data_IF_836012363546
#
_entry.id   IF_836012363546
#
_cell.length_a   1.000
_cell.length_b   1.000
_cell.length_c   1.000
_cell.angle_alpha   90.00
_cell.angle_beta   90.00
_cell.angle_gamma   90.00
#
_symmetry.space_group_name_H-M   'P 1'
#
loop_
_entity.id
_entity.type
_entity.pdbx_description
1 polymer ?
#
# COMPACT_ATOMS: atom_id res chain seq x y z
N UNK A 1 13.78 -12.25 -64.25
CA UNK A 1 13.18 -14.52 -64.10
C UNK A 1 13.29 -14.53 -62.45
N UNK A 2 12.22 -14.08 -61.66
CA UNK A 2 11.09 -15.23 -61.34
C UNK A 2 11.76 -16.16 -60.43
N UNK A 3 11.23 -15.74 -58.70
CA UNK A 3 10.21 -16.36 -58.13
C UNK A 3 10.86 -17.44 -57.44
N UNK A 4 10.88 -17.48 -56.15
CA UNK A 4 9.78 -17.13 -54.85
C UNK A 4 9.33 -19.12 -55.39
N UNK A 5 9.79 -19.55 -53.80
CA UNK A 5 8.67 -20.15 -52.56
C UNK A 5 9.38 -20.73 -50.99
N UNK A 6 8.78 -20.08 -50.52
CA UNK A 6 8.26 -20.19 -49.17
C UNK A 6 8.42 -21.64 -48.46
N UNK A 7 9.01 -22.09 -47.74
CA UNK A 7 8.05 -22.72 -46.21
C UNK A 7 8.72 -22.61 -44.95
N UNK A 8 8.50 -21.69 -44.08
CA UNK A 8 7.51 -21.73 -43.01
C UNK A 8 8.55 -22.64 -41.50
N UNK A 9 8.49 -21.77 -40.26
CA UNK A 9 7.84 -22.08 -39.29
C UNK A 9 8.20 -20.77 -38.60
N UNK A 10 7.64 -20.12 -37.79
CA UNK A 10 7.42 -19.41 -36.71
C UNK A 10 8.61 -19.68 -35.74
N UNK A 11 8.91 -18.16 -35.03
CA UNK A 11 8.56 -18.22 -33.48
C UNK A 11 8.45 -16.71 -33.34
N UNK A 12 7.38 -15.85 -33.11
CA UNK A 12 6.96 -14.31 -33.06
C UNK A 12 8.14 -13.48 -31.78
N UNK A 13 8.08 -12.87 -32.62
CA UNK A 13 8.99 -11.89 -31.77
C UNK A 13 7.80 -10.65 -31.50
N UNK A 14 7.94 -10.68 -29.94
CA UNK A 14 7.34 -9.54 -29.25
C UNK A 14 7.71 -8.16 -29.27
N UNK A 15 7.66 -7.45 -29.96
CA UNK A 15 7.76 -5.95 -29.84
C UNK A 15 6.46 -5.03 -29.58
N UNK A 16 6.96 -5.12 -28.43
CA UNK A 16 5.22 -4.01 -27.41
C UNK A 16 5.81 -2.60 -28.70
N UNK A 17 4.78 -2.54 -29.13
CA UNK A 17 4.91 -0.63 -29.58
C UNK A 17 3.89 0.03 -28.10
N UNK A 18 5.00 0.46 -27.26
CA UNK A 18 3.99 1.69 -26.37
C UNK A 18 3.28 2.84 -27.25
N UNK A 19 1.66 2.80 -27.23
CA UNK A 19 1.33 3.97 -27.31
C UNK A 19 0.46 4.65 -26.84
N UNK A 20 0.73 5.89 -25.86
CA UNK A 20 0.01 7.67 -25.97
C UNK A 20 -0.54 7.47 -24.31
N UNK A 21 -0.15 8.12 -23.83
CA UNK A 21 -0.30 8.58 -22.21
C UNK A 21 -1.64 9.57 -22.37
N UNK A 22 -2.14 9.77 -23.54
CA UNK A 22 -2.86 10.99 -23.51
C UNK A 22 -4.82 10.82 -23.15
N UNK A 23 -4.97 9.56 -22.71
CA UNK A 23 -6.45 9.46 -22.45
C UNK A 23 -6.93 9.81 -20.97
N UNK A 24 -8.41 10.85 -20.97
CA UNK A 24 -8.73 10.88 -19.11
C UNK A 24 -9.49 10.31 -18.94
N UNK A 25 -9.09 8.33 -19.51
CA UNK A 25 -10.85 7.46 -18.80
C UNK A 25 -9.97 6.40 -18.18
N UNK A 26 -8.99 6.45 -17.39
CA UNK A 26 -8.20 5.46 -16.11
C UNK A 26 -8.69 6.95 -14.92
N UNK A 27 -8.97 7.75 -14.62
CA UNK A 27 -9.27 8.62 -13.78
C UNK A 27 -10.98 8.25 -13.04
N UNK A 28 -11.42 8.00 -14.19
CA UNK A 28 -12.95 7.91 -14.19
C UNK A 28 -13.45 6.72 -13.74
N UNK A 29 -12.81 5.57 -14.21
CA UNK A 29 -13.27 3.78 -14.23
C UNK A 29 -12.84 3.89 -12.73
N UNK A 30 -11.70 4.35 -11.93
CA UNK A 30 -11.68 3.99 -10.52
C UNK A 30 -12.18 4.69 -9.46
N UNK A 31 -13.21 5.52 -9.90
CA UNK A 31 -14.23 6.66 -8.44
C UNK A 31 -15.49 5.69 -8.65
N UNK A 32 -15.79 4.84 -9.85
CA UNK A 32 -16.83 4.05 -10.21
C UNK A 32 -17.26 3.05 -9.41
N UNK A 33 -15.96 2.34 -9.39
CA UNK A 33 -15.88 1.04 -8.88
C UNK A 33 -15.23 0.82 -7.24
N UNK A 34 -14.91 1.94 -6.78
CA UNK A 34 -14.99 2.64 -5.52
C UNK A 34 -16.39 3.06 -4.72
N UNK A 35 -17.48 3.08 -5.49
CA UNK A 35 -18.40 3.82 -5.23
C UNK A 35 -19.80 2.74 -4.55
N UNK A 36 -19.10 1.43 -5.46
CA UNK A 36 -20.02 -0.44 -5.41
C UNK A 36 -19.55 -0.71 -4.14
N UNK A 37 -18.16 -1.00 -3.98
CA UNK A 37 -17.44 -1.90 -3.12
C UNK A 37 -17.93 -1.48 -0.95
N UNK A 38 -18.22 -0.27 -1.03
CA UNK A 38 -18.57 0.64 0.17
C UNK A 38 -20.28 0.17 0.15
N UNK A 39 -20.95 -0.51 0.02
CA UNK A 39 -22.52 -0.81 0.29
C UNK A 39 -22.71 -1.93 0.60
N UNK A 40 -22.52 -2.81 0.60
CA UNK A 40 -23.13 -4.54 0.90
C UNK A 40 -22.97 -4.82 2.03
N UNK A 41 -23.92 -5.07 2.89
CA UNK A 41 -24.28 -5.40 4.26
C UNK A 41 -23.97 -7.41 4.44
N UNK A 42 -23.50 -7.71 5.31
CA UNK A 42 -23.41 -8.91 5.90
C UNK A 42 -24.05 -8.82 7.12
N UNK A 43 -24.83 -9.35 7.96
CA UNK A 43 -25.75 -9.72 9.44
C UNK A 43 -25.28 -10.41 9.98
N UNK A 44 -23.95 -10.42 11.37
CA UNK A 44 -24.07 -11.52 12.35
C UNK A 44 -23.93 -10.16 13.83
N UNK A 45 -25.18 -11.51 14.64
CA UNK A 45 -25.47 -10.83 16.32
C UNK A 45 -24.70 -12.56 17.14
N UNK A 46 -23.79 -11.90 18.00
CA UNK A 46 -23.95 -11.02 19.35
C UNK A 46 -23.20 -11.04 20.17
N UNK A 47 -22.91 -9.72 20.67
CA UNK A 47 -22.15 -9.09 21.63
C UNK A 47 -20.64 -9.06 21.88
N UNK A 48 -20.19 -8.89 20.87
CA UNK A 48 -18.92 -7.74 20.17
C UNK A 48 -19.23 -7.43 19.18
N UNK A 49 -19.47 -5.77 18.57
CA UNK A 49 -19.84 -5.33 17.45
C UNK A 49 -18.66 -5.54 16.54
N UNK A 50 -18.37 -7.04 16.14
CA UNK A 50 -16.82 -7.08 14.98
C UNK A 50 -17.16 -5.86 14.05
N UNK A 51 -15.66 -5.26 14.01
CA UNK A 51 -15.87 -4.02 13.39
C UNK A 51 -15.88 -4.44 11.87
N UNK A 52 -16.52 -4.28 10.60
CA UNK A 52 -16.40 -4.61 9.56
C UNK A 52 -15.44 -3.40 8.93
N UNK A 53 -15.42 -3.52 7.57
CA UNK A 53 -14.18 -3.11 6.94
C UNK A 53 -14.83 -1.96 6.41
N UNK A 54 -15.87 -1.80 6.03
CA UNK A 54 -17.04 -0.35 5.86
C UNK A 54 -16.89 0.32 7.29
N UNK A 55 -17.13 -0.20 8.45
CA UNK A 55 -16.82 0.90 9.50
C UNK A 55 -16.37 1.12 10.06
N UNK A 56 -14.73 0.46 9.61
CA UNK A 56 -13.55 0.88 9.78
C UNK A 56 -13.34 2.50 9.17
N UNK A 57 -13.76 1.99 7.69
CA UNK A 57 -13.41 3.37 7.28
C UNK A 57 -13.99 4.71 7.37
N UNK A 58 -15.30 4.36 7.90
CA UNK A 58 -16.18 5.47 8.56
C UNK A 58 -15.71 6.00 9.68
N UNK A 59 -14.65 5.09 10.60
CA UNK A 59 -14.09 5.90 12.05
C UNK A 59 -12.29 6.23 11.47
N UNK A 60 -11.84 6.11 10.69
CA UNK A 60 -10.81 6.39 10.65
C UNK A 60 -10.30 7.70 10.76
N UNK A 61 -10.91 8.67 9.83
CA UNK A 61 -10.97 9.95 9.67
C UNK A 61 -11.27 10.49 11.11
N UNK A 62 -11.45 9.87 12.13
CA UNK A 62 -11.58 10.39 13.34
C UNK A 62 -10.21 9.74 14.35
N UNK A 63 -9.37 9.31 14.04
CA UNK A 63 -8.25 8.99 14.08
C UNK A 63 -7.22 10.35 14.19
N UNK A 64 -6.53 10.55 15.57
CA UNK A 64 -6.01 11.84 15.65
C UNK A 64 -4.35 12.09 16.21
N UNK A 65 -3.58 12.86 16.24
CA UNK A 65 -2.34 13.00 16.46
C UNK A 65 -1.47 11.68 16.52
N UNK A 66 -0.94 10.88 17.82
CA UNK A 66 -0.48 9.41 17.62
C UNK A 66 -1.02 8.31 17.49
N UNK A 67 -2.13 7.84 17.50
CA UNK A 67 -3.24 7.34 16.64
C UNK A 67 -3.00 7.28 15.21
N UNK A 68 -3.32 8.52 14.76
CA UNK A 68 -3.40 8.29 13.06
C UNK A 68 -1.95 8.09 12.73
N UNK A 69 -1.08 8.96 13.28
CA UNK A 69 0.52 8.37 12.84
C UNK A 69 0.93 7.41 12.74
N UNK A 70 0.47 5.71 14.39
CA UNK A 70 0.77 4.91 14.28
C UNK A 70 0.36 4.17 13.10
N UNK A 71 -1.06 4.61 13.06
CA UNK A 71 -2.01 3.48 11.97
C UNK A 71 -1.29 3.54 10.28
N UNK A 72 -1.05 4.76 10.21
CA UNK A 72 -0.26 4.77 8.85
C UNK A 72 1.00 4.31 9.26
N UNK A 73 2.05 4.74 10.12
CA UNK A 73 3.36 4.20 10.32
C UNK A 73 3.14 2.32 10.29
N UNK A 74 2.13 1.73 10.94
CA UNK A 74 1.82 0.35 10.26
C UNK A 74 1.30 -0.20 9.63
N UNK A 75 1.24 0.83 8.34
CA UNK A 75 1.07 0.09 7.06
C UNK A 75 1.80 0.36 5.99
N UNK A 76 2.66 1.55 6.61
CA UNK A 76 3.75 1.68 5.47
C UNK A 76 5.19 0.83 5.98
N UNK A 77 5.32 0.30 7.10
CA UNK A 77 6.19 -0.72 7.16
C UNK A 77 5.91 -2.09 6.57
N UNK A 78 4.49 -2.16 6.70
CA UNK A 78 4.22 -3.47 6.15
C UNK A 78 4.37 -3.73 4.88
N UNK A 79 4.22 -2.20 4.13
CA UNK A 79 4.87 -2.14 2.80
C UNK A 79 5.98 -2.25 2.12
N UNK A 80 6.99 -2.20 3.16
CA UNK A 80 8.60 -1.74 3.01
C UNK A 80 8.84 -3.27 2.17
N UNK A 81 8.72 -4.28 2.66
CA UNK A 81 9.48 -5.79 1.68
C UNK A 81 9.15 -5.90 0.08
N UNK A 82 8.31 -4.76 -0.67
CA UNK A 82 7.55 -4.27 -1.83
C UNK A 82 8.76 -3.31 -2.31
N UNK A 83 9.24 -2.26 -1.51
CA UNK A 83 10.44 -1.35 -2.26
C UNK A 83 11.57 -1.83 -2.17
N UNK A 84 11.51 -3.28 -0.91
CA UNK A 84 13.15 -3.27 -0.96
C UNK A 84 13.53 -4.13 -2.06
N UNK A 85 12.20 -5.33 -2.38
CA UNK A 85 12.70 -6.31 -3.40
C UNK A 85 12.62 -5.24 -4.85
N UNK A 86 11.86 -4.52 -5.19
CA UNK A 86 11.89 -3.75 -6.38
C UNK A 86 13.44 -2.94 -6.28
N UNK A 87 13.86 -2.26 -4.98
CA UNK A 87 15.30 -1.55 -5.14
C UNK A 87 16.16 -2.61 -5.65
N UNK A 88 16.09 -3.99 -4.78
CA UNK A 88 17.47 -5.27 -5.51
C UNK A 88 16.93 -5.29 -6.88
N UNK A 89 15.71 -5.54 -7.30
CA UNK A 89 15.61 -5.73 -8.72
C UNK A 89 15.97 -5.03 -9.39
N UNK A 90 15.72 -3.76 -9.27
CA UNK A 90 16.10 -2.57 -10.20
C UNK A 90 17.30 -1.98 -9.76
N UNK A 91 18.46 -2.69 -9.46
CA UNK A 91 19.94 -2.28 -8.94
C UNK A 91 20.15 -1.01 -7.98
N UNK A 92 19.05 -0.38 -7.35
CA UNK A 92 18.63 0.84 -6.93
C UNK A 92 19.15 0.37 -5.62
N UNK A 93 20.65 1.15 -5.42
CA UNK A 93 21.11 0.64 -3.92
C UNK A 93 20.35 1.33 -2.66
N UNK A 94 18.72 1.34 -2.70
CA UNK A 94 18.37 2.67 -2.04
C UNK A 94 17.13 1.65 -0.82
N UNK A 95 16.91 0.29 -1.10
CA UNK A 95 16.04 -0.32 -0.11
C UNK A 95 16.48 0.00 2.16
N UNK A 96 17.70 -0.25 2.24
CA UNK A 96 18.08 0.20 3.50
C UNK A 96 17.67 1.31 3.49
N UNK A 97 17.80 2.68 2.73
CA UNK A 97 17.48 3.68 3.14
C UNK A 97 16.22 3.68 3.80
N UNK A 98 15.21 3.24 2.93
CA UNK A 98 14.32 3.30 3.17
C UNK A 98 13.21 2.80 4.14
N UNK A 99 14.44 1.33 5.27
CA UNK A 99 14.25 0.78 6.18
C UNK A 99 14.61 1.83 7.10
N UNK A 100 15.42 2.69 6.95
CA UNK A 100 16.20 3.41 8.25
C UNK A 100 15.34 4.79 8.44
N UNK A 101 14.45 5.09 7.64
CA UNK A 101 13.55 6.16 7.37
C UNK A 101 12.75 5.50 8.34
N UNK A 102 11.63 4.10 7.89
CA UNK A 102 10.52 3.96 8.58
C UNK A 102 11.17 3.50 10.15
N UNK A 103 12.85 3.17 10.30
CA UNK A 103 12.99 2.62 11.29
C UNK A 103 13.09 4.23 12.57
N UNK A 104 13.68 5.44 11.70
CA UNK A 104 13.77 6.45 12.17
C UNK A 104 12.35 6.87 13.01
N UNK A 105 11.38 6.79 11.94
CA UNK A 105 9.97 7.55 12.66
C UNK A 105 9.25 6.66 13.83
N UNK A 106 9.78 5.11 13.36
CA UNK A 106 8.86 4.60 14.78
C UNK A 106 9.81 5.49 16.24
N UNK A 107 11.59 4.97 16.31
CA UNK A 107 11.71 5.87 17.02
C UNK A 107 11.76 6.96 17.39
N UNK A 108 11.22 8.37 16.94
CA UNK A 108 10.44 9.56 17.15
C UNK A 108 9.24 9.44 17.97
N UNK A 109 8.58 8.47 16.73
CA UNK A 109 7.42 8.09 17.75
C UNK A 109 7.36 7.74 19.57
N UNK A 110 8.64 6.66 19.58
CA UNK A 110 8.81 6.10 20.95
C UNK A 110 9.34 7.44 21.74
N UNK A 111 10.36 8.27 21.46
CA UNK A 111 11.09 9.15 22.47
C UNK A 111 10.11 10.68 22.20
N UNK A 112 9.05 10.62 21.47
CA UNK A 112 8.25 12.15 21.39
C UNK A 112 9.03 13.22 21.17
N UNK A 113 10.37 12.82 20.18
CA UNK A 113 11.23 13.83 20.04
C UNK A 113 11.03 14.06 18.58
N UNK A 114 9.86 14.37 18.23
CA UNK A 114 9.35 15.17 16.68
C UNK A 114 9.25 16.65 16.77
N UNK A 115 10.49 17.14 16.27
CA UNK A 115 10.93 18.15 16.59
C UNK A 115 10.45 18.64 15.00
N UNK A 116 10.64 19.90 14.46
CA UNK A 116 10.95 20.19 12.82
C UNK A 116 11.68 19.88 12.33
N UNK A 117 13.16 20.16 12.79
CA UNK A 117 14.01 19.97 12.54
C UNK A 117 14.38 18.32 12.25
N UNK A 118 14.22 17.46 12.58
CA UNK A 118 14.09 16.17 12.65
C UNK A 118 12.56 15.67 11.46
N UNK A 119 11.76 15.85 11.66
CA UNK A 119 10.79 15.92 10.37
C UNK A 119 11.17 16.83 8.87
N UNK A 120 11.82 17.46 9.11
CA UNK A 120 12.29 18.06 7.79
C UNK A 120 13.42 17.20 7.25
N UNK A 121 14.44 16.64 7.94
CA UNK A 121 15.66 15.81 7.93
C UNK A 121 14.62 14.72 7.34
N UNK A 122 13.73 13.71 7.79
CA UNK A 122 13.49 12.67 7.18
C UNK A 122 12.38 12.84 6.01
N UNK A 123 11.66 13.77 5.52
CA UNK A 123 11.46 14.25 4.38
C UNK A 123 12.30 14.19 3.25
N UNK A 124 14.01 15.12 3.52
CA UNK A 124 14.62 14.82 2.59
C UNK A 124 15.30 14.01 2.31
N UNK A 125 15.29 13.09 3.11
CA UNK A 125 15.95 11.31 3.09
C UNK A 125 14.96 10.57 1.84
N UNK A 126 13.31 10.97 2.58
CA UNK A 126 12.58 10.39 1.65
C UNK A 126 12.64 10.26 0.42
N UNK A 127 13.42 12.50 0.00
CA UNK A 127 13.05 12.87 -1.34
C UNK A 127 13.47 11.74 -2.41
N UNK A 128 14.72 11.65 -1.51
CA UNK A 128 15.90 10.75 -2.24
C UNK A 128 15.77 9.44 -2.36
N UNK A 129 14.61 8.85 -2.47
CA UNK A 129 14.21 7.66 -2.70
C UNK A 129 13.12 7.46 -3.26
N UNK A 130 12.37 8.95 -3.98
CA UNK A 130 11.31 9.19 -5.05
C UNK A 130 11.54 7.89 -6.40
N UNK A 131 10.62 7.18 -6.30
CA UNK A 131 10.67 6.50 -7.73
C UNK A 131 9.68 6.95 -8.65
N UNK A 132 10.51 6.89 -10.15
CA UNK A 132 9.41 7.11 -11.06
C UNK A 132 9.32 6.14 -12.06
N UNK A 133 8.14 5.70 -11.73
CA UNK A 133 7.32 4.51 -12.35
C UNK A 133 7.67 4.29 -13.79
N UNK A 134 7.39 5.27 -14.28
CA UNK A 134 7.70 5.34 -15.77
C UNK A 134 9.07 5.04 -16.85
N UNK A 135 10.17 5.26 -15.51
CA UNK A 135 11.63 4.69 -15.84
C UNK A 135 11.48 3.14 -15.27
N UNK A 136 10.63 2.21 -15.71
CA UNK A 136 10.58 1.17 -15.11
C UNK A 136 9.59 0.03 -16.00
N UNK A 137 9.99 -1.00 -16.47
CA UNK A 137 8.91 -1.83 -17.41
C UNK A 137 8.52 -3.22 -16.23
N UNK A 138 8.99 -3.65 -15.17
CA UNK A 138 8.38 -4.41 -13.55
C UNK A 138 7.70 -3.59 -13.01
N UNK A 139 6.65 -4.56 -13.16
CA UNK A 139 5.18 -4.68 -12.11
C UNK A 139 5.99 -4.30 -10.56
N UNK A 140 6.69 -4.42 -9.98
CA UNK A 140 7.66 -4.21 -8.54
C UNK A 140 7.58 -2.90 -8.66
N UNK A 141 7.81 -1.72 -9.19
CA UNK A 141 7.76 0.00 -9.04
C UNK A 141 6.66 0.20 -8.77
N UNK A 142 5.35 -0.49 -8.99
CA UNK A 142 3.57 0.14 -8.90
C UNK A 142 4.08 -0.05 -7.07
N UNK A 143 3.80 -0.92 -6.30
CA UNK A 143 4.00 -1.38 -5.24
C UNK A 143 5.02 -0.80 -4.32
N UNK A 144 6.43 -0.53 -5.00
CA UNK A 144 7.57 0.07 -4.55
C UNK A 144 7.09 2.15 -4.02
N UNK A 145 6.51 2.45 -5.02
CA UNK A 145 5.73 3.47 -5.39
C UNK A 145 4.73 4.10 -4.06
N UNK A 146 3.90 2.95 -3.97
CA UNK A 146 2.31 2.78 -2.97
C UNK A 146 3.44 3.09 -1.57
N UNK A 147 4.46 2.46 -1.41
CA UNK A 147 5.41 2.24 0.00
C UNK A 147 5.52 3.40 0.00
N UNK A 148 6.58 4.15 -0.65
CA UNK A 148 6.89 5.27 -0.26
C UNK A 148 5.99 6.81 0.09
N UNK A 149 4.62 6.39 -0.91
CA UNK A 149 3.76 7.19 -0.99
C UNK A 149 2.96 7.22 0.95
N UNK A 150 2.74 5.59 1.28
CA UNK A 150 2.35 5.25 2.53
C UNK A 150 3.39 6.29 3.76
N UNK A 151 4.86 5.97 3.47
CA UNK A 151 5.59 6.64 4.39
C UNK A 151 5.35 8.42 4.30
N UNK A 152 5.14 8.74 3.14
CA UNK A 152 5.08 10.38 3.25
C UNK A 152 4.14 10.69 3.83
N UNK A 153 3.12 9.77 3.96
CA UNK A 153 1.77 10.25 4.69
C UNK A 153 2.08 9.98 6.22
N UNK A 154 3.09 9.43 6.74
CA UNK A 154 3.07 9.43 7.94
C UNK A 154 3.83 10.45 8.15
N UNK A 155 4.99 11.14 7.65
CA UNK A 155 5.65 12.24 7.71
C UNK A 155 4.60 13.37 7.78
N UNK A 156 3.82 13.38 6.91
CA UNK A 156 2.77 14.46 6.89
C UNK A 156 1.90 14.52 7.75
N UNK A 157 1.50 14.09 8.61
CA UNK A 157 0.92 13.31 9.57
C UNK A 157 0.95 14.02 10.77
N UNK A 158 2.39 14.66 10.76
CA UNK A 158 3.02 15.29 12.05
C UNK A 158 3.21 16.79 11.38
N UNK A 159 3.54 17.27 9.93
CA UNK A 159 3.79 18.13 9.64
C UNK A 159 2.14 19.21 9.28
N UNK A 160 1.21 18.61 9.27
CA UNK A 160 0.09 18.87 8.82
C UNK A 160 -0.92 18.38 9.13
N UNK A 161 -1.12 18.01 10.84
CA UNK A 161 -2.05 17.08 11.66
C UNK A 161 -3.40 17.50 11.99
N UNK A 162 -4.15 18.27 10.63
CA UNK A 162 -5.21 18.69 10.97
C UNK A 162 -5.76 18.00 9.35
N UNK A 163 -4.89 17.95 8.54
CA UNK A 163 -5.73 17.17 7.51
C UNK A 163 -5.18 15.70 7.59
N UNK A 164 -6.38 15.23 8.14
CA UNK A 164 -6.32 13.70 8.19
C UNK A 164 -5.73 13.02 7.44
N UNK A 165 -5.27 11.78 7.60
CA UNK A 165 -4.37 10.85 6.28
C UNK A 165 -4.88 9.42 6.59
N UNK A 166 -5.03 8.56 7.85
CA UNK A 166 -5.71 7.58 8.02
C UNK A 166 -6.51 6.85 7.12
N UNK A 167 -7.30 7.30 6.16
CA UNK A 167 -8.53 6.90 5.68
C UNK A 167 -7.69 6.56 4.55
N UNK A 168 -6.72 7.69 3.72
CA UNK A 168 -6.22 7.79 2.21
C UNK A 168 -5.22 6.92 2.54
N UNK A 169 -4.62 6.20 3.17
CA UNK A 169 -3.28 5.65 3.68
C UNK A 169 -4.21 3.91 3.50
N UNK A 170 -5.02 4.22 4.09
CA UNK A 170 -5.98 2.43 4.63
C UNK A 170 -6.27 2.92 3.17
N UNK A 171 -6.65 3.36 2.31
CA UNK A 171 -7.42 3.15 0.60
C UNK A 171 -5.74 2.53 -0.05
N UNK A 172 -4.70 3.48 0.43
CA UNK A 172 -3.86 3.37 -0.91
C UNK A 172 -3.04 1.74 -0.52
N UNK A 173 -3.14 1.24 0.45
CA UNK A 173 -2.71 0.20 1.06
C UNK A 173 -3.60 -1.11 0.35
N UNK A 174 -4.58 -1.03 0.90
CA UNK A 174 -5.64 -1.46 -0.42
C UNK A 174 -5.81 -1.81 -1.58
N UNK A 175 -5.55 -0.55 -2.27
CA UNK A 175 -5.35 -0.47 -3.40
C UNK A 175 -4.06 -0.88 -3.84
N UNK A 176 -3.03 -1.27 -3.44
CA UNK A 176 -2.06 -1.59 -3.98
C UNK A 176 -2.06 -3.49 -3.84
N UNK A 177 -2.91 -3.85 -3.17
CA UNK A 177 -3.55 -4.91 -3.16
C UNK A 177 -4.28 -5.29 -4.09
N UNK A 178 -5.44 -4.97 -4.35
CA UNK A 178 -6.66 -4.93 -5.36
C UNK A 178 -5.27 -4.73 -7.10
N UNK A 179 -5.01 -3.64 -6.76
CA UNK A 179 -3.66 -3.71 -8.15
C UNK A 179 -3.43 -5.25 -8.74
N UNK A 180 -2.66 -5.51 -7.47
CA UNK A 180 -1.93 -6.52 -7.65
C UNK A 180 -2.61 -8.00 -8.30
N UNK A 181 -3.88 -8.55 -7.55
CA UNK A 181 -4.54 -9.10 -7.74
C UNK A 181 -5.35 -9.32 -8.98
N UNK A 182 -5.27 -7.81 -9.49
CA UNK A 182 -6.15 -7.79 -11.02
C UNK A 182 -4.67 -7.81 -12.11
N UNK A 183 -3.22 -7.51 -11.80
CA UNK A 183 -2.66 -7.83 -12.52
C UNK A 183 -2.33 -9.27 -12.72
N UNK A 184 -2.63 -9.47 -11.64
CA UNK A 184 -2.29 -11.74 -11.60
C UNK A 184 -3.71 -12.27 -12.15
N UNK A 185 -4.47 -11.16 -12.72
CA UNK A 185 -5.76 -12.43 -13.10
C UNK A 185 -5.44 -12.51 -14.70
N UNK A 186 -6.45 -13.23 -15.13
CA UNK A 186 -6.79 -13.24 -16.35
C UNK A 186 -6.86 -11.79 -17.06
N UNK A 187 -6.62 -11.77 -18.25
CA UNK A 187 -6.55 -10.60 -19.06
C UNK A 187 -8.09 -10.78 -19.57
N UNK A 188 -8.90 -12.03 -19.29
CA UNK A 188 -10.50 -11.60 -20.00
C UNK A 188 -11.89 -11.71 -19.22
N UNK A 189 -11.58 -11.44 -17.77
CA UNK A 189 -12.42 -11.38 -16.77
C UNK A 189 -13.38 -9.94 -16.54
N UNK A 190 -14.62 -10.56 -16.80
CA UNK A 190 -15.51 -9.24 -17.05
C UNK A 190 -15.32 -8.07 -15.11
N UNK A 191 -15.72 -6.73 -15.45
CA UNK A 191 -15.89 -6.56 -14.06
C UNK A 191 -16.71 -7.24 -12.81
N UNK A 192 -17.83 -8.04 -13.68
CA UNK A 192 -18.35 -8.47 -11.90
C UNK A 192 -17.61 -9.37 -11.74
N UNK A 193 -16.83 -10.35 -12.68
CA UNK A 193 -15.99 -11.37 -11.80
C UNK A 193 -14.92 -10.63 -11.34
N UNK A 194 -13.91 -9.63 -11.45
CA UNK A 194 -13.15 -9.15 -10.85
C UNK A 194 -13.95 -8.67 -9.40
N UNK A 195 -14.87 -7.98 -9.48
CA UNK A 195 -15.41 -7.69 -8.24
C UNK A 195 -15.47 -8.87 -7.23
N UNK A 196 -15.72 -10.01 -7.75
CA UNK A 196 -16.26 -11.38 -7.11
C UNK A 196 -15.36 -11.80 -6.59
N UNK A 197 -13.76 -11.75 -7.26
CA UNK A 197 -12.45 -11.81 -6.99
C UNK A 197 -11.74 -11.04 -5.83
N UNK A 198 -11.96 -9.94 -6.06
CA UNK A 198 -11.80 -9.14 -4.74
C UNK A 198 -12.75 -9.58 -3.25
N UNK A 199 -13.69 -10.07 -3.67
CA UNK A 199 -14.18 -9.67 -2.00
C UNK A 199 -13.33 -11.61 -1.44
N UNK A 200 -13.37 -12.60 -2.25
CA UNK A 200 -13.11 -13.85 -1.98
C UNK A 200 -11.50 -13.88 -1.33
N UNK A 201 -10.51 -12.78 -2.38
CA UNK A 201 -8.98 -13.11 -2.78
C UNK A 201 -8.57 -12.67 -1.20
N UNK A 202 -7.66 -14.19 -1.09
CA UNK A 202 -7.17 -14.38 0.44
C UNK A 202 -6.46 -12.79 0.90
N UNK A 203 -5.65 -12.70 0.12
CA UNK A 203 -4.90 -11.04 0.19
C UNK A 203 -5.33 -10.03 0.98
N UNK A 204 -6.44 -9.86 0.20
CA UNK A 204 -7.83 -8.48 0.05
C UNK A 204 -7.88 -8.99 1.38
N UNK A 205 -8.83 -9.89 1.97
CA UNK A 205 -8.99 -10.19 3.35
C UNK A 205 -8.01 -10.19 4.22
N UNK A 206 -6.73 -10.40 4.25
CA UNK A 206 -5.17 -10.71 4.90
C UNK A 206 -5.57 -8.79 5.17
N UNK A 207 -5.49 -7.99 3.99
CA UNK A 207 -5.73 -6.58 4.03
C UNK A 207 -6.97 -5.79 5.10
N UNK A 208 -7.62 -6.21 5.02
CA UNK A 208 -8.78 -5.76 5.39
C UNK A 208 -8.63 -6.11 7.05
N UNK A 209 -8.79 -7.36 7.41
CA UNK A 209 -8.06 -7.98 8.68
C UNK A 209 -7.07 -7.04 9.48
N UNK A 210 -6.17 -7.11 8.53
CA UNK A 210 -4.77 -6.36 9.32
C UNK A 210 -5.35 -4.66 9.47
N UNK A 211 -5.98 -4.06 8.72
CA UNK A 211 -6.58 -2.35 9.28
C UNK A 211 -7.12 -2.19 10.30
N UNK A 212 -8.12 -3.64 10.25
CA UNK A 212 -9.17 -4.16 11.27
C UNK A 212 -8.32 -3.32 12.66
N UNK A 213 -7.82 -4.49 12.75
CA UNK A 213 -7.05 -5.29 13.74
C UNK A 213 -5.86 -4.01 14.56
N UNK A 214 -5.13 -3.12 13.70
CA UNK A 214 -4.48 -2.03 13.44
C UNK A 214 -5.43 -1.00 14.09
N UNK A 215 -6.17 -0.89 13.65
CA UNK A 215 -7.21 0.48 14.35
C UNK A 215 -7.95 0.39 15.41
N UNK A 216 -7.80 -1.13 15.89
CA UNK A 216 -8.60 -1.77 16.91
C UNK A 216 -7.51 -1.73 17.82
N UNK A 217 -6.20 -2.38 18.02
CA UNK A 217 -5.48 -2.03 19.21
C UNK A 217 -4.63 -0.44 19.48
N UNK A 218 -4.63 0.60 17.99
CA UNK A 218 -4.22 1.78 18.46
C UNK A 218 -5.79 2.49 19.44
N UNK A 219 -6.96 1.83 18.92
CA UNK A 219 -7.77 3.39 19.41
C UNK A 219 -8.65 2.77 21.04
N UNK A 220 -8.02 1.20 20.96
CA UNK A 220 -8.33 0.88 22.31
C UNK A 220 -7.26 1.58 23.74
N UNK A 221 -6.15 1.51 23.23
CA UNK A 221 -4.44 1.89 23.34
C UNK A 221 -4.99 3.56 24.28
N UNK A 222 -4.44 3.82 25.22
CA UNK A 222 -4.74 5.47 26.04
C UNK A 222 -3.52 6.13 25.65
N UNK A 223 -2.66 5.36 25.72
CA UNK A 223 -0.92 6.22 25.52
C UNK A 223 -0.37 5.27 24.63
N UNK A 224 1.10 6.10 24.14
CA UNK A 224 1.95 5.49 23.02
C UNK A 224 2.76 4.92 24.00
N UNK A 225 2.60 3.72 24.76
CA UNK A 225 4.00 3.40 25.59
C UNK A 225 4.89 2.46 24.80
N UNK A 226 6.06 2.61 25.69
CA UNK A 226 7.26 1.70 24.74
C UNK A 226 6.60 0.58 24.39
N UNK A 227 6.25 -0.30 25.52
CA UNK A 227 5.86 -1.34 25.28
C UNK A 227 4.97 -1.76 24.33
N UNK A 228 3.86 -1.01 24.09
CA UNK A 228 2.59 -1.07 23.13
C UNK A 228 3.26 -0.71 21.81
N UNK A 229 4.40 0.29 21.80
CA UNK A 229 4.74 0.69 20.39
C UNK A 229 5.66 -0.42 20.03
N UNK A 230 6.34 -0.88 20.50
CA UNK A 230 6.79 -1.98 20.43
C UNK A 230 6.53 -3.29 19.81
N UNK A 231 4.95 -3.54 20.85
CA UNK A 231 4.16 -4.79 20.00
C UNK A 231 3.46 -4.40 18.39
N UNK A 232 3.20 -3.25 18.38
CA UNK A 232 2.44 -2.37 17.30
C UNK A 232 4.11 -2.54 16.07
N UNK A 233 5.05 -2.15 16.10
CA UNK A 233 5.76 -2.63 15.14
C UNK A 233 6.00 -3.84 14.64
N UNK A 234 6.15 -4.62 15.95
CA UNK A 234 6.13 -6.12 15.22
C UNK A 234 5.10 -6.55 15.14
N UNK A 235 3.89 -6.22 14.87
CA UNK A 235 2.51 -6.42 14.15
C UNK A 235 2.29 -6.03 12.70
N UNK A 236 3.20 -4.74 12.57
CA UNK A 236 3.36 -3.86 11.44
C UNK A 236 4.52 -4.66 10.50
N UNK A 237 5.21 -5.24 10.84
CA UNK A 237 6.49 -6.37 10.36
C UNK A 237 5.87 -7.48 9.55
N UNK A 238 4.62 -7.75 10.41
CA UNK A 238 3.75 -9.06 10.05
C UNK A 238 4.61 -10.18 9.29
N UNK A 239 5.34 -10.53 10.25
CA UNK A 239 6.76 -11.44 9.66
C UNK A 239 7.41 -11.61 8.99
N UNK A 240 7.48 -9.99 8.34
CA UNK A 240 8.38 -9.71 7.13
C UNK A 240 7.77 -9.89 5.68
N UNK A 241 6.37 -10.46 5.98
CA UNK A 241 5.40 -10.30 4.72
C UNK A 241 4.91 -9.23 4.65
N UNK A 242 4.70 -8.84 3.00
CA UNK A 242 3.75 -7.59 2.62
C UNK A 242 2.78 -7.51 2.39
N UNK A 243 2.08 -6.50 2.54
CA UNK A 243 0.58 -6.16 1.86
C UNK A 243 0.05 -7.37 0.18
N UNK A 244 1.04 -7.34 -0.31
CA UNK A 244 0.57 -8.58 -1.40
C UNK A 244 1.79 -9.95 -1.05
N UNK A 245 2.22 -9.85 -0.19
CA UNK A 245 2.78 -11.21 0.35
C UNK A 245 4.23 -11.60 -0.19
N UNK A 246 4.96 -10.80 -0.46
CA UNK A 246 6.35 -10.15 -0.83
C UNK A 246 7.07 -10.38 0.73
N UNK A 247 7.68 -11.42 0.72
CA UNK A 247 8.53 -11.70 1.96
C UNK A 247 10.25 -11.03 1.38
N UNK A 248 11.40 -10.91 2.10
CA UNK A 248 12.58 -10.88 1.59
C UNK A 248 13.80 -12.14 2.43
N UNK A 249 13.40 -12.88 2.26
CA UNK A 249 13.96 -14.32 3.00
C UNK A 249 14.78 -14.78 2.09
#
# INVERSE_FOLDING_TARGET
MTENRNKSADRAGYTLKLTDPSRPAIQTRYLQIRTAFFNEREIYNEREITLNYKQLQSNLPRLKGWRETLFTLSLAHRAFPNFALFAEVAGEGNGHEMHEVIAQCWHLLETDERTREHTDGLVRRLEKLAVDADQYEVYGVYPAVKCYELVEQVLYSWINPENRRALDAARLSLETVTEFVEYSADTDISDNELVSLFNHHPLVKQEQDFQIECFRQVKMERFPSEQFLRRMRKFAENEGVSNIGICLD
#
